data_IF_934673803200
#
_entry.id   IF_934673803200
#
_cell.length_a   1.000
_cell.length_b   1.000
_cell.length_c   1.000
_cell.angle_alpha   90.00
_cell.angle_beta   90.00
_cell.angle_gamma   90.00
#
_symmetry.space_group_name_H-M   'P 1'
#
loop_
_entity.id
_entity.type
_entity.pdbx_description
1 polymer ?
#
# COMPACT_ATOMS: atom_id res chain seq x y z
N UNK A 1 -1.88 -4.88 8.88
CA UNK A 1 -1.19 -4.83 7.83
C UNK A 1 -1.95 -5.61 6.83
N UNK A 2 -2.20 -5.80 5.54
CA UNK A 2 -2.48 -6.18 4.70
C UNK A 2 -2.25 -7.99 4.55
N UNK A 3 -3.03 -8.99 4.27
CA UNK A 3 -2.77 -10.42 3.67
C UNK A 3 -1.23 -10.21 2.84
N UNK A 4 -1.59 -9.58 2.23
CA UNK A 4 -0.55 -9.44 0.66
C UNK A 4 0.76 -8.89 1.29
N UNK A 5 0.69 -7.99 2.54
CA UNK A 5 2.21 -8.19 3.07
C UNK A 5 2.83 -9.40 4.45
N UNK A 6 1.53 -9.70 4.55
CA UNK A 6 2.10 -11.14 5.72
C UNK A 6 3.14 -11.56 4.80
N UNK A 7 2.21 -12.51 4.04
CA UNK A 7 2.26 -13.60 2.68
C UNK A 7 3.79 -12.74 2.15
N UNK A 8 4.29 -11.81 1.45
CA UNK A 8 4.97 -11.29 0.77
C UNK A 8 6.47 -11.55 2.00
N UNK A 9 6.39 -11.54 3.40
CA UNK A 9 7.35 -11.52 4.70
C UNK A 9 7.96 -12.94 4.55
N UNK A 10 6.23 -13.82 4.52
CA UNK A 10 6.71 -15.20 4.19
C UNK A 10 7.65 -15.63 3.25
N UNK A 11 7.25 -15.83 2.01
CA UNK A 11 8.05 -15.52 1.06
C UNK A 11 9.46 -15.49 1.08
N UNK A 12 9.56 -14.21 1.35
CA UNK A 12 11.00 -13.62 1.67
C UNK A 12 11.70 -14.47 2.44
N UNK A 13 10.86 -15.04 3.83
CA UNK A 13 11.82 -16.00 4.90
C UNK A 13 12.13 -17.39 4.06
N UNK A 14 11.14 -17.65 3.38
CA UNK A 14 11.26 -19.04 2.92
C UNK A 14 12.61 -18.88 1.73
N UNK A 15 12.59 -17.86 1.15
CA UNK A 15 13.68 -17.65 0.12
C UNK A 15 14.78 -17.75 0.68
N UNK A 16 15.01 -16.97 1.68
CA UNK A 16 16.50 -17.17 2.50
C UNK A 16 16.84 -18.22 2.88
N UNK A 17 16.05 -19.38 2.97
CA UNK A 17 16.56 -20.22 4.05
C UNK A 17 16.60 -21.78 2.51
N UNK A 18 15.88 -21.88 1.15
CA UNK A 18 15.70 -22.18 0.04
C UNK A 18 15.59 -21.34 -0.98
N UNK A 19 16.00 -21.86 -2.33
CA UNK A 19 15.50 -21.85 -3.86
C UNK A 19 13.60 -21.73 -3.52
N UNK A 20 13.11 -20.83 -3.93
CA UNK A 20 11.27 -20.38 -4.18
C UNK A 20 11.23 -21.87 -5.51
N UNK A 21 10.22 -22.49 -4.73
CA UNK A 21 9.44 -23.33 -5.95
C UNK A 21 8.90 -22.67 -7.06
N UNK A 22 8.60 -22.72 -8.14
CA UNK A 22 7.67 -22.08 -9.73
C UNK A 22 6.60 -21.53 -9.06
N UNK A 23 5.78 -22.07 -8.05
CA UNK A 23 4.14 -21.61 -7.77
C UNK A 23 4.51 -20.44 -6.52
N UNK A 24 5.92 -20.82 -5.61
CA UNK A 24 5.45 -19.58 -4.63
C UNK A 24 6.82 -18.69 -5.37
N UNK A 25 7.31 -18.66 -6.69
CA UNK A 25 7.77 -17.20 -7.30
C UNK A 25 6.84 -16.49 -7.87
N UNK A 26 5.79 -17.26 -8.57
CA UNK A 26 4.77 -16.61 -8.88
C UNK A 26 3.76 -15.93 -7.68
N UNK A 27 3.64 -16.42 -6.92
CA UNK A 27 2.73 -15.75 -5.42
C UNK A 27 3.48 -14.57 -5.05
N UNK A 28 4.99 -14.78 -5.09
CA UNK A 28 5.77 -13.46 -4.55
C UNK A 28 5.79 -12.57 -5.83
N UNK A 29 5.50 -12.60 -6.98
CA UNK A 29 5.71 -12.11 -7.79
C UNK A 29 4.43 -10.75 -7.70
N UNK A 30 3.16 -11.23 -7.70
CA UNK A 30 1.63 -10.85 -7.18
C UNK A 30 1.91 -10.13 -6.10
N UNK A 31 2.36 -10.75 -4.96
CA UNK A 31 2.30 -9.96 -3.93
C UNK A 31 3.28 -8.39 -3.80
N UNK A 32 4.51 -8.65 -4.47
CA UNK A 32 4.96 -7.64 -4.48
C UNK A 32 4.15 -6.69 -5.99
N UNK A 33 3.42 -6.98 -6.40
CA UNK A 33 2.96 -5.91 -6.98
C UNK A 33 1.71 -5.19 -6.68
N UNK A 34 1.21 -5.90 -5.78
CA UNK A 34 -0.08 -5.03 -4.76
C UNK A 34 1.24 -4.44 -4.14
N UNK A 35 2.12 -4.72 -3.67
CA UNK A 35 2.98 -4.02 -2.56
C UNK A 35 3.21 -2.89 -3.77
N UNK A 36 3.73 -2.99 -4.43
CA UNK A 36 4.56 -2.01 -5.54
C UNK A 36 3.18 -0.83 -5.43
N UNK A 37 2.16 -1.41 -5.57
CA UNK A 37 0.60 -0.27 -5.76
C UNK A 37 0.44 0.47 -4.84
N UNK A 38 0.12 -0.27 -3.30
CA UNK A 38 -0.01 0.16 -1.70
C UNK A 38 1.17 1.38 -1.77
N UNK A 39 2.24 0.94 -2.00
CA UNK A 39 3.19 2.12 -1.70
C UNK A 39 3.45 3.19 -2.31
N UNK A 40 2.87 3.23 -3.61
CA UNK A 40 2.96 4.42 -4.76
C UNK A 40 2.03 5.11 -4.20
N UNK A 41 0.43 4.79 -4.10
CA UNK A 41 -0.61 5.44 -3.54
C UNK A 41 -0.54 5.88 -2.17
N UNK A 42 0.20 5.32 -1.12
CA UNK A 42 0.47 6.09 0.01
C UNK A 42 1.16 7.10 0.13
N UNK A 43 2.47 6.90 -0.85
CA UNK A 43 3.29 8.02 -0.95
C UNK A 43 2.53 8.92 -1.55
N UNK A 44 1.55 9.19 -2.57
CA UNK A 44 0.76 10.50 -3.34
C UNK A 44 0.01 10.67 -1.95
N UNK A 45 -0.63 9.84 -1.22
CA UNK A 45 -1.56 10.54 -0.06
C UNK A 45 -0.53 11.30 0.89
N UNK A 46 0.38 10.55 0.92
CA UNK A 46 1.20 11.79 1.96
C UNK A 46 1.76 12.71 1.60
N UNK A 47 2.17 13.07 0.51
CA UNK A 47 2.62 14.11 -0.61
C UNK A 47 1.13 15.03 -0.69
N UNK A 48 0.42 14.49 -0.61
CA UNK A 48 -1.00 15.58 -0.80
C UNK A 48 -1.55 16.04 0.35
N UNK A 49 -0.90 15.21 1.22
CA UNK A 49 -1.31 16.02 3.27
C UNK A 49 -0.46 16.87 3.45
N UNK A 50 0.57 16.82 2.87
CA UNK A 50 1.95 17.64 2.93
C UNK A 50 1.54 18.60 2.55
N UNK A 51 0.85 18.81 1.74
CA UNK A 51 0.32 20.08 0.68
C UNK A 51 -0.98 20.38 1.02
N UNK A 52 -1.75 19.88 1.73
CA UNK A 52 -2.57 20.07 2.56
C UNK A 52 -2.14 21.27 3.99
N UNK A 53 -1.50 20.58 4.87
CA UNK A 53 -1.20 21.41 5.61
C UNK A 53 -0.17 22.53 5.46
N UNK A 54 0.54 22.98 4.32
CA UNK A 54 1.54 23.51 3.91
C UNK A 54 0.02 24.97 3.18
N UNK A 55 -1.09 24.95 2.72
CA UNK A 55 -2.29 25.46 2.40
C UNK A 55 -2.67 25.43 4.00
N UNK A 56 -3.11 25.31 4.65
CA UNK A 56 -3.88 25.30 5.61
C UNK A 56 -5.31 24.70 5.34
N UNK A 57 -5.66 24.01 4.29
CA UNK A 57 -6.98 23.32 4.14
C UNK A 57 -7.21 21.45 4.52
N UNK A 58 -7.62 22.34 5.90
CA UNK A 58 -8.08 21.52 6.89
C UNK A 58 -9.22 20.71 6.21
N UNK A 59 -9.65 21.25 5.35
CA UNK A 59 -10.81 20.01 4.78
C UNK A 59 -10.27 18.95 3.66
N UNK A 60 -9.35 18.95 2.91
CA UNK A 60 -8.48 18.06 2.16
C UNK A 60 -7.38 17.60 2.73
N UNK A 61 -7.02 17.71 3.80
CA UNK A 61 -6.49 17.24 5.05
C UNK A 61 -7.21 16.17 5.81
N UNK A 62 -8.26 16.20 5.98
CA UNK A 62 -9.18 15.23 6.64
C UNK A 62 -9.14 14.49 5.49
N UNK A 63 -9.94 14.47 4.44
CA UNK A 63 -9.87 14.01 3.09
C UNK A 63 -8.90 12.43 2.81
N UNK A 64 -7.68 13.83 2.56
CA UNK A 64 -6.07 12.25 2.65
C UNK A 64 -6.13 11.17 3.97
N UNK A 65 -6.50 11.68 5.21
CA UNK A 65 -6.21 11.32 5.97
C UNK A 65 -7.28 9.74 5.94
N UNK A 66 -8.84 9.95 5.78
CA UNK A 66 -10.03 9.34 5.45
C UNK A 66 -9.26 8.14 4.28
N UNK A 67 -8.87 8.61 2.93
CA UNK A 67 -7.81 7.93 1.93
C UNK A 67 -6.84 6.89 2.71
N UNK A 68 -6.06 7.51 3.49
CA UNK A 68 -4.85 6.61 4.21
C UNK A 68 -5.63 5.83 4.84
N UNK A 69 -6.42 6.07 5.92
CA UNK A 69 -7.04 4.97 6.56
C UNK A 69 -7.49 3.61 5.38
N UNK A 70 -8.33 4.22 4.68
CA UNK A 70 -9.04 3.00 3.81
C UNK A 70 -8.21 1.97 3.03
N UNK A 71 -6.83 2.88 2.21
CA UNK A 71 -5.84 2.28 1.76
C UNK A 71 -5.28 1.43 2.81
N UNK A 72 -5.30 1.56 4.03
CA UNK A 72 -4.36 0.45 5.20
C UNK A 72 -5.76 -0.86 5.44
N UNK A 73 -6.59 0.12 5.57
CA UNK A 73 -7.56 -1.24 5.82
C UNK A 73 -8.05 -2.33 4.66
N UNK A 74 -7.97 -1.64 3.27
CA UNK A 74 -8.34 -2.61 2.32
C UNK A 74 -7.61 -2.74 0.97
N UNK A 75 -6.33 -2.11 1.02
CA UNK A 75 -5.36 -1.95 0.15
C UNK A 75 -5.78 -1.33 -0.68
N UNK A 76 -6.99 -0.70 -1.22
CA UNK A 76 -7.50 0.55 -2.18
C UNK A 76 -7.93 1.93 -1.75
N UNK A 77 -8.07 2.68 -2.18
CA UNK A 77 -8.77 4.22 -2.00
C UNK A 77 -9.67 4.31 -3.30
N UNK A 78 -11.32 4.56 -2.61
CA UNK A 78 -12.09 4.83 -3.35
C UNK A 78 -12.06 6.31 -3.75
N UNK A 79 -12.49 6.12 -5.70
CA UNK A 79 -12.11 7.53 -6.43
C UNK A 79 -13.08 8.32 -5.49
N UNK A 80 -12.58 9.64 -5.35
CA UNK A 80 -12.89 10.94 -5.19
C UNK A 80 -14.32 10.94 -6.14
N UNK A 81 -15.45 11.44 -5.72
CA UNK A 81 -16.70 11.65 -6.22
C UNK A 81 -16.23 12.86 -6.86
N UNK A 82 -16.16 13.23 -8.26
CA UNK A 82 -16.20 14.65 -8.85
C UNK A 82 -17.43 15.50 -8.18
#
# INVERSE_FOLDING_TARGET
MLPVHERLAELFIISGKRALTPAEEAEQQQCLQVNARYCWEMARLKNEALLAGLTGDAGWDQEIAAQMFELRTTGRVSKRRK
#
